data_IF_150469829401
#
_entry.id   IF_150469829401
#
_cell.length_a   1.000
_cell.length_b   1.000
_cell.length_c   1.000
_cell.angle_alpha   90.00
_cell.angle_beta   90.00
_cell.angle_gamma   90.00
#
_symmetry.space_group_name_H-M   'P 1'
#
loop_
_entity.id
_entity.type
_entity.pdbx_description
1 polymer ?
#
# COMPACT_ATOMS: atom_id res chain seq x y z
N UNK A 1 -27.46 8.08 19.12
CA UNK A 1 -27.30 7.44 17.62
C UNK A 1 -25.62 7.94 17.55
N UNK A 2 -25.11 8.90 18.45
CA UNK A 2 -23.45 8.37 18.65
C UNK A 2 -22.96 7.41 19.45
N UNK A 3 -23.60 6.72 20.96
CA UNK A 3 -23.53 5.91 21.43
C UNK A 3 -23.36 4.39 20.81
N UNK A 4 -24.22 4.28 20.11
CA UNK A 4 -24.84 3.01 19.34
C UNK A 4 -23.72 3.08 18.15
N UNK A 5 -23.08 4.02 17.70
CA UNK A 5 -22.23 3.91 16.32
C UNK A 5 -21.05 3.56 17.06
N UNK A 6 -20.63 3.90 17.98
CA UNK A 6 -19.06 4.09 18.78
C UNK A 6 -18.99 2.80 18.93
N UNK A 7 -20.36 1.83 19.82
CA UNK A 7 -20.44 0.50 19.85
C UNK A 7 -20.34 -0.45 18.97
N UNK A 8 -20.69 0.07 17.80
CA UNK A 8 -20.74 -1.04 16.70
C UNK A 8 -19.11 -0.95 15.74
N UNK A 9 -18.56 -0.01 15.81
CA UNK A 9 -17.38 0.45 15.83
C UNK A 9 -15.98 -0.21 16.58
N UNK A 10 -16.44 -0.17 17.80
CA UNK A 10 -15.93 -1.01 19.08
C UNK A 10 -15.76 -2.84 18.28
N UNK A 11 -16.59 -2.86 18.43
CA UNK A 11 -17.04 -4.12 17.60
C UNK A 11 -16.54 -4.95 16.77
N UNK A 12 -16.72 -4.07 15.60
CA UNK A 12 -16.02 -4.26 14.91
C UNK A 12 -14.17 -3.86 14.78
N UNK A 13 -13.98 -3.35 15.13
CA UNK A 13 -12.32 -3.51 15.68
C UNK A 13 -11.98 -4.53 16.36
N UNK A 14 -12.57 -5.56 17.38
CA UNK A 14 -12.27 -6.30 18.51
C UNK A 14 -12.46 -7.63 17.18
N UNK A 15 -13.09 -7.38 16.38
CA UNK A 15 -13.49 -9.10 15.49
C UNK A 15 -12.37 -8.50 14.58
N UNK A 16 -11.53 -7.90 13.97
CA UNK A 16 -10.86 -7.62 12.86
C UNK A 16 -9.28 -7.73 14.25
N UNK A 17 -9.14 -7.63 14.57
CA UNK A 17 -7.88 -7.65 15.89
C UNK A 17 -8.38 -9.14 16.10
N UNK A 18 -9.36 -9.99 16.40
CA UNK A 18 -9.24 -11.63 16.44
C UNK A 18 -8.80 -12.06 15.15
N UNK A 19 -8.94 -11.56 13.94
CA UNK A 19 -8.91 -12.53 12.75
C UNK A 19 -7.20 -12.23 12.62
N UNK A 20 -6.90 -10.92 12.69
CA UNK A 20 -5.45 -10.83 12.21
C UNK A 20 -4.64 -11.67 13.59
N UNK A 21 -5.27 -11.60 14.85
CA UNK A 21 -4.05 -12.28 15.87
C UNK A 21 -4.15 -13.71 15.31
N UNK A 22 -5.12 -14.42 14.94
CA UNK A 22 -5.56 -16.02 14.12
C UNK A 22 -4.82 -16.05 13.29
N UNK A 23 -4.55 -14.88 12.16
CA UNK A 23 -4.03 -15.36 10.86
C UNK A 23 -2.92 -14.61 10.52
N UNK A 24 -1.99 -14.50 11.83
CA UNK A 24 -0.78 -13.69 11.67
C UNK A 24 0.13 -14.52 11.02
N UNK A 25 0.43 -15.55 11.03
CA UNK A 25 1.29 -16.08 10.38
C UNK A 25 1.16 -15.73 8.61
N UNK A 26 0.04 -15.73 8.39
CA UNK A 26 -0.50 -14.69 6.60
C UNK A 26 0.40 -13.83 6.77
N UNK A 27 -0.11 -12.86 7.52
CA UNK A 27 0.26 -10.97 7.36
C UNK A 27 1.67 -10.90 8.10
N UNK A 28 2.16 -11.35 8.95
CA UNK A 28 3.52 -11.22 10.07
C UNK A 28 4.58 -10.87 9.17
N UNK A 29 4.66 -12.07 8.41
CA UNK A 29 6.54 -12.15 7.41
C UNK A 29 6.18 -12.23 6.33
N UNK A 30 7.38 -11.12 5.92
CA UNK A 30 7.58 -10.60 3.98
C UNK A 30 7.19 -12.09 3.62
N UNK A 31 7.03 -11.69 2.29
CA UNK A 31 7.00 -13.00 1.51
C UNK A 31 8.05 -13.66 0.72
N UNK A 32 9.14 -12.60 1.07
CA UNK A 32 10.48 -13.12 0.83
C UNK A 32 11.29 -14.35 1.52
N UNK A 33 10.82 -13.97 3.17
CA UNK A 33 11.14 -15.28 3.87
C UNK A 33 10.12 -16.33 4.25
N UNK A 34 9.44 -16.51 3.20
CA UNK A 34 8.25 -17.56 3.38
C UNK A 34 9.28 -19.16 3.34
N UNK A 35 10.46 -19.14 3.28
CA UNK A 35 11.23 -20.24 3.79
C UNK A 35 11.98 -20.14 4.48
N UNK A 36 12.59 -19.15 4.92
CA UNK A 36 13.40 -18.77 6.34
C UNK A 36 12.69 -18.81 7.68
N UNK A 37 11.50 -18.35 7.51
CA UNK A 37 10.57 -18.49 8.54
C UNK A 37 9.61 -19.87 8.74
N UNK A 38 9.91 -20.69 7.68
CA UNK A 38 9.39 -21.94 7.98
C UNK A 38 7.65 -21.38 7.48
N UNK A 39 7.47 -20.36 7.69
CA UNK A 39 5.74 -20.44 7.53
C UNK A 39 4.76 -21.13 6.94
N UNK A 40 5.32 -22.03 5.58
CA UNK A 40 4.28 -22.86 4.87
C UNK A 40 4.13 -24.08 5.63
N UNK A 41 4.96 -24.21 6.62
CA UNK A 41 4.56 -25.18 7.70
C UNK A 41 3.53 -25.21 9.01
N UNK A 42 3.49 -23.77 8.77
CA UNK A 42 1.83 -23.15 9.61
C UNK A 42 1.00 -23.48 9.12
N UNK A 43 0.69 -23.94 7.68
CA UNK A 43 -0.06 -24.00 7.39
C UNK A 43 -1.32 -24.91 7.34
N UNK A 44 -2.48 -24.66 7.90
CA UNK A 44 -3.32 -25.74 8.49
C UNK A 44 -3.99 -26.74 7.53
N UNK A 45 -3.65 -28.37 7.81
CA UNK A 45 -3.82 -29.08 6.73
C UNK A 45 -4.83 -29.33 6.36
N UNK A 46 -6.24 -29.34 7.40
CA UNK A 46 -7.35 -29.01 6.49
C UNK A 46 -7.21 -28.05 5.63
N UNK A 47 -6.88 -27.14 5.46
CA UNK A 47 -6.88 -25.52 4.55
C UNK A 47 -6.17 -25.95 3.38
N UNK A 48 -4.82 -26.56 3.38
CA UNK A 48 -4.02 -26.85 2.74
C UNK A 48 -4.65 -28.21 1.42
N UNK A 49 -5.31 -29.47 2.37
CA UNK A 49 -5.88 -30.49 1.40
C UNK A 49 -7.00 -29.78 0.84
N UNK A 50 -7.70 -28.86 1.35
CA UNK A 50 -8.90 -28.31 0.42
C UNK A 50 -8.45 -27.68 -0.73
N UNK A 51 -7.49 -26.76 -0.22
CA UNK A 51 -7.30 -25.49 -1.32
C UNK A 51 -6.45 -26.32 -2.74
N UNK A 52 -5.35 -27.21 -2.41
CA UNK A 52 -4.18 -27.95 -3.21
C UNK A 52 -5.12 -28.57 -4.49
N UNK A 53 -6.11 -28.91 -4.01
CA UNK A 53 -6.62 -29.63 -4.96
C UNK A 53 -7.86 -28.95 -5.94
N UNK A 54 -7.55 -28.02 -5.98
CA UNK A 54 -8.36 -26.94 -6.48
C UNK A 54 -7.56 -26.02 -7.87
N UNK A 55 -8.26 -26.33 -9.10
CA UNK A 55 -7.87 -25.75 -9.85
C UNK A 55 -7.54 -24.15 -10.41
N UNK A 56 -6.83 -23.41 -11.25
CA UNK A 56 -6.29 -21.95 -10.77
C UNK A 56 -7.86 -21.41 -11.02
N UNK A 57 -8.71 -21.46 -12.00
CA UNK A 57 -10.12 -21.17 -12.07
C UNK A 57 -11.05 -20.85 -11.08
N UNK A 58 -11.19 -22.21 -9.91
CA UNK A 58 -11.63 -22.58 -8.63
C UNK A 58 -11.06 -21.41 -7.77
N UNK A 59 -8.95 -21.54 -7.60
CA UNK A 59 -8.95 -20.99 -6.65
C UNK A 59 -8.47 -19.32 -6.53
N UNK A 60 -8.96 -18.37 -8.39
CA UNK A 60 -9.34 -17.39 -8.49
C UNK A 60 -10.92 -17.10 -7.97
N UNK A 61 -11.84 -17.87 -8.64
CA UNK A 61 -13.11 -17.43 -7.40
C UNK A 61 -13.14 -17.75 -6.27
N UNK A 62 -12.68 -18.37 -5.59
CA UNK A 62 -12.15 -18.85 -4.48
C UNK A 62 -11.49 -17.44 -3.26
N UNK A 63 -10.56 -16.77 -4.31
CA UNK A 63 -9.64 -15.40 -3.92
C UNK A 63 -10.63 -14.28 -3.70
N UNK A 64 -11.34 -14.22 -5.07
CA UNK A 64 -12.12 -12.87 -5.67
C UNK A 64 -13.26 -12.98 -5.15
N UNK A 65 -14.34 -13.78 -5.44
CA UNK A 65 -15.49 -13.93 -4.83
C UNK A 65 -15.99 -14.46 -3.09
N UNK A 66 -14.64 -15.05 -2.82
CA UNK A 66 -15.20 -15.64 -1.65
C UNK A 66 -15.73 -16.63 -1.66
N UNK A 67 -15.93 -17.57 -2.41
CA UNK A 67 -16.48 -18.53 -2.32
C UNK A 67 -16.11 -19.90 -1.62
N UNK A 68 -17.32 -20.47 -0.84
CA UNK A 68 -17.25 -21.42 -0.06
C UNK A 68 -17.68 -22.58 -0.59
N UNK A 69 -17.12 -23.73 -0.17
CA UNK A 69 -17.65 -24.92 -0.54
C UNK A 69 -17.96 -25.56 0.50
N UNK A 70 -19.35 -26.30 0.91
CA UNK A 70 -20.09 -26.69 1.62
C UNK A 70 -18.83 -27.75 2.61
N UNK A 71 -18.09 -28.54 1.68
CA UNK A 71 -17.50 -29.68 2.21
C UNK A 71 -15.58 -29.39 3.56
N UNK A 72 -15.91 -27.96 3.23
CA UNK A 72 -14.49 -27.59 3.61
C UNK A 72 -14.73 -27.49 5.30
N UNK A 73 -13.35 -27.64 6.00
CA UNK A 73 -13.42 -27.37 7.60
C UNK A 73 -13.64 -26.03 7.72
N UNK A 74 -14.92 -25.85 9.04
CA UNK A 74 -15.88 -24.81 9.61
C UNK A 74 -14.18 -23.62 9.79
N UNK A 75 -13.05 -24.15 9.98
CA UNK A 75 -12.07 -23.03 10.47
C UNK A 75 -11.69 -22.23 9.35
N UNK A 76 -11.93 -23.00 8.43
CA UNK A 76 -11.34 -22.38 6.59
C UNK A 76 -12.74 -21.50 6.40
N UNK A 77 -13.96 -22.41 6.52
CA UNK A 77 -15.30 -21.06 6.62
C UNK A 77 -15.26 -19.95 6.99
N UNK A 78 -14.84 -20.22 8.56
CA UNK A 78 -14.93 -18.99 9.62
C UNK A 78 -13.84 -17.99 8.92
N UNK A 79 -13.05 -18.22 8.37
CA UNK A 79 -12.06 -17.22 7.80
C UNK A 79 -12.42 -16.42 6.93
N UNK A 80 -12.99 -17.24 5.92
CA UNK A 80 -13.83 -16.20 4.62
C UNK A 80 -14.86 -15.34 5.22
N UNK A 81 -15.28 -15.88 5.65
CA UNK A 81 -16.47 -14.84 6.54
C UNK A 81 -15.90 -13.94 7.20
N UNK A 82 -14.78 -13.72 8.02
CA UNK A 82 -14.32 -12.88 8.99
C UNK A 82 -13.88 -11.83 7.81
N UNK A 83 -13.14 -12.82 6.85
CA UNK A 83 -12.58 -11.59 5.85
C UNK A 83 -13.79 -10.40 4.98
N UNK A 84 -14.54 -11.31 4.99
CA UNK A 84 -15.80 -10.75 4.18
C UNK A 84 -16.63 -9.51 5.29
N UNK A 85 -16.61 -9.86 6.40
CA UNK A 85 -17.27 -9.16 7.35
C UNK A 85 -16.45 -7.51 7.56
N UNK A 86 -15.32 -8.00 7.82
CA UNK A 86 -14.09 -6.63 7.70
C UNK A 86 -14.11 -6.37 7.06
N UNK A 87 -13.88 -6.91 5.64
CA UNK A 87 -13.68 -5.87 4.37
C UNK A 87 -15.17 -5.42 4.28
N UNK A 88 -15.34 -3.38 4.81
CA UNK A 88 -16.06 -3.02 4.52
C UNK A 88 -15.88 -1.88 3.49
N UNK A 89 -15.46 -2.33 2.63
CA UNK A 89 -14.65 -1.34 1.28
C UNK A 89 -15.97 -1.25 0.46
N UNK A 90 -16.05 -0.14 -0.09
CA UNK A 90 -17.27 0.21 -1.02
C UNK A 90 -16.49 -0.68 -2.29
N UNK A 91 -18.07 -1.27 -3.00
CA UNK A 91 -17.48 -1.63 -4.42
C UNK A 91 -17.44 -1.02 -5.40
N UNK A 92 -16.98 -1.05 -6.60
CA UNK A 92 -16.72 0.01 -7.70
C UNK A 92 -17.07 -0.30 -8.48
N UNK A 93 -18.73 0.81 -8.54
CA UNK A 93 -19.80 0.64 -9.99
C UNK A 93 -19.40 1.02 -11.05
N UNK A 94 -18.23 2.19 -11.01
CA UNK A 94 -18.43 3.23 -12.16
C UNK A 94 -17.08 3.44 -12.14
N UNK A 95 -16.07 3.53 -12.34
CA UNK A 95 -14.57 4.01 -12.79
C UNK A 95 -15.14 4.32 -14.32
N UNK A 96 -14.43 6.02 -14.28
CA UNK A 96 -14.46 6.67 -15.65
C UNK A 96 -13.39 6.32 -16.35
N UNK A 97 -13.57 5.87 -17.68
CA UNK A 97 -12.56 4.94 -18.85
C UNK A 97 -12.19 6.43 -19.37
N UNK A 98 -12.45 7.76 -18.71
CA UNK A 98 -11.66 8.85 -19.75
C UNK A 98 -10.75 8.90 -20.09
N UNK A 99 -9.67 9.29 -21.06
CA UNK A 99 -8.50 9.25 -21.99
C UNK A 99 -7.87 10.38 -21.06
N UNK A 100 -6.71 10.08 -21.15
CA UNK A 100 -5.58 11.63 -21.00
C UNK A 100 -5.59 12.35 -22.59
N UNK A 101 -5.39 13.38 -22.20
CA UNK A 101 -5.10 14.41 -23.31
C UNK A 101 -3.91 13.62 -23.86
N UNK A 102 -3.20 13.69 -24.79
CA UNK A 102 -2.30 13.13 -25.59
C UNK A 102 -0.57 13.38 -24.96
N UNK A 103 -0.86 14.83 -25.08
CA UNK A 103 0.18 15.86 -24.06
C UNK A 103 0.63 15.38 -22.61
N UNK A 104 -0.17 14.91 -21.94
CA UNK A 104 -0.13 14.16 -20.70
C UNK A 104 0.12 12.40 -20.40
N UNK A 105 -0.02 11.89 -21.85
CA UNK A 105 0.35 10.55 -22.13
C UNK A 105 2.37 10.32 -21.54
N UNK A 106 2.77 11.26 -22.27
CA UNK A 106 4.06 11.04 -22.68
C UNK A 106 4.83 10.73 -21.50
N UNK A 107 5.73 9.48 -20.96
CA UNK A 107 6.34 9.53 -20.37
C UNK A 107 5.60 8.76 -18.90
N UNK A 108 4.32 8.61 -19.08
CA UNK A 108 3.74 8.01 -17.66
C UNK A 108 2.90 6.40 -18.39
N UNK A 109 2.93 5.50 -17.41
CA UNK A 109 2.25 4.31 -17.58
C UNK A 109 0.97 3.75 -17.22
N UNK A 110 0.36 3.47 -18.04
CA UNK A 110 -1.17 3.18 -18.15
C UNK A 110 -1.54 3.46 -16.78
N UNK A 111 -0.75 2.73 -15.69
CA UNK A 111 -1.55 3.01 -14.25
C UNK A 111 -1.49 4.14 -14.00
N UNK A 112 -0.27 5.02 -13.94
CA UNK A 112 -0.54 6.59 -13.83
C UNK A 112 -1.39 7.01 -14.21
N UNK A 113 -1.67 6.89 -15.59
CA UNK A 113 -2.86 8.14 -16.61
C UNK A 113 -3.43 8.11 -15.63
N UNK A 114 -4.30 6.57 -15.72
CA UNK A 114 -5.73 5.88 -15.11
C UNK A 114 -5.71 7.01 -13.56
N UNK A 115 -4.53 6.39 -12.78
CA UNK A 115 -4.59 6.72 -10.88
C UNK A 115 -4.71 8.62 -11.11
N UNK A 116 -4.04 9.68 -12.19
CA UNK A 116 -4.62 10.92 -11.91
C UNK A 116 -5.66 11.55 -13.30
N UNK A 117 -6.10 10.71 -14.04
CA UNK A 117 -7.32 10.69 -15.01
C UNK A 117 -8.27 11.02 -13.39
N UNK A 118 -8.62 9.85 -12.91
CA UNK A 118 -9.79 9.40 -11.67
C UNK A 118 -9.90 10.49 -10.47
N UNK A 119 -8.60 10.63 -10.48
CA UNK A 119 -8.17 11.73 -8.99
C UNK A 119 -9.12 13.10 -9.74
N UNK A 120 -8.67 13.04 -10.63
CA UNK A 120 -8.55 15.08 -11.41
C UNK A 120 -10.11 15.50 -11.43
N UNK A 121 -11.25 13.83 -12.01
CA UNK A 121 -12.38 14.23 -12.22
C UNK A 121 -12.95 13.93 -10.51
N UNK A 122 -12.65 12.98 -9.71
CA UNK A 122 -13.11 13.17 -8.63
C UNK A 122 -13.18 14.53 -7.98
N UNK A 123 -11.92 15.23 -7.97
CA UNK A 123 -11.38 16.23 -7.53
C UNK A 123 -13.05 17.20 -7.93
N UNK A 124 -12.70 17.34 -9.52
CA UNK A 124 -13.50 18.19 -9.63
C UNK A 124 -15.31 18.00 -9.61
N UNK A 125 -15.50 16.78 -8.98
CA UNK A 125 -17.03 16.35 -8.85
C UNK A 125 -17.47 17.43 -7.53
N UNK A 126 -16.43 17.23 -6.64
CA UNK A 126 -16.16 17.54 -5.06
C UNK A 126 -15.97 19.37 -5.07
N UNK A 127 -14.92 19.84 -5.70
CA UNK A 127 -14.98 21.50 -5.80
C UNK A 127 -16.05 21.97 -6.85
N UNK A 128 -16.64 21.29 -7.58
CA UNK A 128 -17.96 22.12 -8.63
C UNK A 128 -19.07 22.36 -7.04
N UNK A 129 -19.16 21.23 -6.73
CA UNK A 129 -20.58 21.24 -5.57
C UNK A 129 -20.22 22.21 -4.58
N UNK A 130 -18.98 23.28 -4.04
CA UNK A 130 -18.58 24.00 -3.42
C UNK A 130 -18.28 25.56 -3.79
N UNK A 131 -17.95 25.32 -5.23
CA UNK A 131 -17.26 26.45 -6.24
C UNK A 131 -16.27 26.77 -5.47
N UNK A 132 -15.18 25.83 -5.27
CA UNK A 132 -14.10 25.89 -5.03
C UNK A 132 -13.45 26.27 -6.35
N UNK A 133 -12.17 26.92 -6.33
CA UNK A 133 -11.60 27.50 -7.01
C UNK A 133 -10.09 27.51 -6.75
N UNK A 134 -9.21 26.95 -5.50
CA UNK A 134 -8.23 26.66 -5.44
C UNK A 134 -7.92 25.64 -4.99
N UNK A 135 -6.70 24.89 -4.96
CA UNK A 135 -6.00 23.24 -4.93
C UNK A 135 -4.96 23.20 -4.19
N UNK A 136 -4.83 22.49 -2.83
CA UNK A 136 -3.77 22.09 -2.37
C UNK A 136 -3.10 21.22 -2.30
N UNK A 137 -1.85 20.55 -3.56
CA UNK A 137 -1.37 18.89 -3.61
C UNK A 137 -0.33 18.88 -2.90
N UNK A 138 -0.88 17.94 -1.93
CA UNK A 138 0.19 17.79 -0.61
C UNK A 138 0.93 16.29 -1.05
N UNK A 139 2.41 16.59 -1.31
CA UNK A 139 3.22 15.56 -1.94
C UNK A 139 3.10 15.51 -3.42
N UNK A 140 2.79 17.05 -4.15
CA UNK A 140 3.08 16.92 -5.73
C UNK A 140 3.49 16.55 -6.43
N UNK A 141 5.14 16.17 -5.85
CA UNK A 141 6.12 15.34 -6.87
C UNK A 141 6.78 16.06 -8.12
N UNK A 142 6.01 15.34 -9.52
CA UNK A 142 6.53 16.30 -10.50
C UNK A 142 5.38 16.91 -10.95
N UNK A 143 4.38 17.21 -10.28
CA UNK A 143 3.47 17.88 -10.60
C UNK A 143 2.16 17.48 -11.48
N UNK A 144 2.32 16.29 -11.93
CA UNK A 144 1.33 15.43 -12.98
C UNK A 144 -0.18 15.94 -13.30
N UNK A 145 -0.72 16.27 -11.21
CA UNK A 145 -2.05 16.14 -11.48
C UNK A 145 -2.21 17.74 -11.39
N UNK A 146 -1.28 18.32 -10.80
CA UNK A 146 -1.34 19.78 -10.96
C UNK A 146 -1.73 20.29 -12.19
N UNK A 147 -0.99 20.06 -12.95
CA UNK A 147 -1.37 20.51 -14.25
C UNK A 147 -2.27 20.13 -15.07
N UNK A 148 -2.97 19.04 -14.79
CA UNK A 148 -3.85 18.25 -15.29
C UNK A 148 -4.98 18.68 -14.87
N UNK A 149 -5.21 19.14 -13.63
CA UNK A 149 -6.15 20.01 -12.37
C UNK A 149 -6.27 21.30 -13.44
N UNK A 150 -5.52 22.02 -13.83
CA UNK A 150 -5.61 23.39 -14.05
C UNK A 150 -5.63 23.22 -15.74
N UNK A 151 -5.14 22.22 -16.17
CA UNK A 151 -5.71 21.38 -18.00
C UNK A 151 -7.04 22.03 -18.18
N UNK A 152 -7.69 21.32 -17.27
CA UNK A 152 -8.83 20.59 -17.71
C UNK A 152 -10.43 21.34 -17.32
N UNK A 153 -9.74 22.23 -16.01
CA UNK A 153 -10.52 22.72 -15.40
C UNK A 153 -10.42 24.20 -14.90
N UNK A 154 -9.48 24.50 -15.20
CA UNK A 154 -8.93 25.96 -14.97
C UNK A 154 -8.66 26.38 -13.60
N UNK A 155 -8.37 25.49 -12.70
CA UNK A 155 -8.04 25.80 -11.42
C UNK A 155 -6.66 26.08 -11.08
N UNK A 156 -6.53 27.37 -9.85
CA UNK A 156 -5.49 27.46 -9.26
C UNK A 156 -4.80 26.12 -8.10
N UNK A 157 -3.70 25.96 -8.65
CA UNK A 157 -2.91 24.49 -8.09
C UNK A 157 -1.63 25.02 -7.67
N UNK A 158 -1.76 24.74 -5.50
CA UNK A 158 -0.43 24.88 -5.46
C UNK A 158 -0.02 23.34 -4.99
N UNK A 159 1.05 23.14 -5.52
CA UNK A 159 1.91 21.81 -5.46
C UNK A 159 3.23 22.14 -4.08
N UNK A 160 3.05 21.61 -3.26
CA UNK A 160 3.56 21.04 -2.00
C UNK A 160 4.67 19.94 -2.26
N UNK A 161 6.03 20.11 -1.87
CA UNK A 161 6.90 19.19 -1.94
C UNK A 161 8.15 19.07 -0.87
N UNK A 162 8.60 18.29 -0.24
CA UNK A 162 9.71 18.55 0.84
C UNK A 162 10.84 18.30 -0.24
N UNK A 163 10.96 17.93 -1.53
CA UNK A 163 12.47 17.66 -1.99
C UNK A 163 12.93 18.82 -3.12
N UNK A 164 13.43 20.22 -3.00
CA UNK A 164 13.65 21.36 -3.84
C UNK A 164 14.07 20.57 -5.32
N UNK A 165 14.78 19.70 -5.30
CA UNK A 165 15.52 19.23 -6.46
C UNK A 165 13.87 18.83 -7.60
N UNK A 166 12.98 18.23 -6.81
CA UNK A 166 11.79 17.35 -7.60
C UNK A 166 10.87 18.49 -7.71
N UNK A 167 11.12 19.27 -6.76
CA UNK A 167 10.32 21.13 -7.07
C UNK A 167 11.05 21.52 -8.67
N UNK A 168 12.38 21.43 -8.42
CA UNK A 168 12.67 22.43 -10.00
C UNK A 168 12.73 21.23 -11.21
N UNK A 169 12.62 20.39 -10.76
CA UNK A 169 11.69 19.21 -12.04
C UNK A 169 10.70 19.70 -12.32
N UNK A 170 10.08 19.90 -11.88
CA UNK A 170 8.48 20.26 -11.68
C UNK A 170 8.14 21.54 -12.67
N UNK A 171 8.66 22.43 -12.24
CA UNK A 171 9.00 23.98 -13.30
C UNK A 171 9.53 23.91 -14.35
N UNK A 172 10.68 22.70 -14.29
CA UNK A 172 11.36 23.18 -15.80
C UNK A 172 10.58 22.63 -16.69
N UNK A 173 10.17 21.20 -16.14
CA UNK A 173 8.58 20.81 -16.79
C UNK A 173 7.56 21.54 -17.45
N UNK A 174 6.75 22.10 -16.09
CA UNK A 174 6.22 23.36 -16.30
C UNK A 174 6.27 24.26 -18.00
N UNK A 175 7.84 25.11 -17.43
CA UNK A 175 8.11 26.31 -18.47
C UNK A 175 7.82 25.17 -19.76
N UNK A 176 8.69 24.39 -19.99
CA UNK A 176 8.74 23.37 -21.23
C UNK A 176 7.13 22.99 -22.10
N UNK A 177 6.71 22.65 -21.37
CA UNK A 177 5.45 21.75 -21.79
C UNK A 177 4.27 22.72 -21.35
N UNK A 178 4.09 23.35 -20.64
CA UNK A 178 2.61 23.97 -19.92
C UNK A 178 2.45 25.42 -19.64
N UNK A 179 3.43 26.01 -20.71
CA UNK A 179 3.87 27.47 -20.14
C UNK A 179 2.78 28.71 -19.91
N UNK A 180 1.74 28.39 -20.31
CA UNK A 180 0.08 28.99 -20.36
C UNK A 180 -0.40 28.64 -18.43
N UNK A 181 0.29 28.06 -18.13
CA UNK A 181 -0.05 27.45 -16.63
C UNK A 181 0.56 27.87 -15.75
N UNK A 182 1.52 29.02 -16.16
CA UNK A 182 2.65 29.71 -14.96
C UNK A 182 1.85 30.32 -13.70
N UNK A 183 1.12 31.27 -14.38
CA UNK A 183 0.40 32.33 -13.19
C UNK A 183 -0.27 31.67 -12.56
N UNK A 184 -0.81 29.93 -13.02
CA UNK A 184 -2.21 29.00 -11.77
C UNK A 184 -1.56 28.02 -11.28
N UNK A 185 -0.43 27.62 -11.95
CA UNK A 185 0.51 26.42 -10.79
C UNK A 185 1.55 26.86 -10.57
N UNK A 186 1.47 26.55 -8.98
CA UNK A 186 2.67 27.31 -8.65
C UNK A 186 3.46 25.71 -7.36
N UNK A 187 4.59 25.83 -7.60
CA UNK A 187 5.10 24.83 -6.15
C UNK A 187 5.84 25.02 -5.36
N UNK A 188 6.02 24.85 -4.55
CA UNK A 188 6.57 25.31 -2.66
C UNK A 188 7.13 24.65 -2.75
N UNK A 189 8.66 24.72 -1.93
CA UNK A 189 9.40 23.66 -1.04
C UNK A 189 8.61 23.79 0.13
N UNK A 190 8.22 22.62 0.86
CA UNK A 190 7.34 22.43 1.87
C UNK A 190 7.24 21.39 2.41
N UNK A 191 8.36 20.72 4.14
CA UNK A 191 8.16 19.65 4.87
C UNK A 191 6.93 19.96 5.37
N UNK A 192 5.58 18.57 5.14
CA UNK A 192 4.68 18.90 5.64
C UNK A 192 4.38 18.02 7.14
N UNK A 193 4.05 18.58 8.40
CA UNK A 193 3.79 17.88 9.70
C UNK A 193 2.04 18.31 9.86
N UNK A 194 1.79 17.76 11.07
CA UNK A 194 0.77 18.26 11.38
C UNK A 194 0.65 19.28 11.76
N UNK A 195 1.45 20.21 12.10
CA UNK A 195 1.47 21.70 12.45
C UNK A 195 1.60 22.72 11.36
N UNK A 196 1.69 22.23 10.24
CA UNK A 196 2.02 23.16 8.41
C UNK A 196 0.75 23.91 8.30
N UNK A 197 -0.60 24.01 8.79
CA UNK A 197 -1.73 24.46 8.08
C UNK A 197 -1.55 26.15 8.02
N UNK A 198 -0.67 27.11 9.28
CA UNK A 198 -0.67 28.54 9.29
C UNK A 198 0.64 28.64 8.03
N UNK A 199 1.44 27.61 7.64
CA UNK A 199 2.34 27.96 7.04
C UNK A 199 1.83 27.50 5.17
N UNK A 200 0.92 26.55 4.97
CA UNK A 200 -0.18 26.01 3.86
C UNK A 200 -0.57 27.95 3.46
N UNK A 201 -1.66 27.90 4.30
CA UNK A 201 -2.28 29.23 4.24
C UNK A 201 -1.24 30.74 4.05
N UNK A 202 0.05 30.66 4.71
CA UNK A 202 0.83 31.61 4.43
C UNK A 202 1.49 31.79 2.91
N UNK A 203 1.66 30.28 2.30
CA UNK A 203 2.50 30.26 1.21
C UNK A 203 1.16 30.27 -0.19
N UNK A 204 -0.23 29.97 0.50
CA UNK A 204 -0.83 30.27 -0.87
C UNK A 204 -1.34 31.88 -0.83
N UNK A 205 -1.41 32.33 0.41
CA UNK A 205 -1.53 34.09 0.34
C UNK A 205 -0.66 34.67 -0.35
N UNK A 206 1.38 34.62 -0.68
CA UNK A 206 2.23 34.95 -1.21
C UNK A 206 2.38 34.57 -2.80
N UNK A 207 1.33 33.33 -3.17
CA UNK A 207 1.19 32.63 -4.46
C UNK A 207 0.61 33.27 -5.22
N UNK A 208 -0.70 33.53 -4.58
CA UNK A 208 -1.99 33.92 -5.50
C UNK A 208 -2.68 35.06 -5.01
N UNK A 209 -2.47 35.73 -3.76
CA UNK A 209 -2.96 37.13 -3.23
C UNK A 209 -4.31 37.13 -3.04
N UNK A 210 -4.88 36.02 -2.80
CA UNK A 210 -6.25 36.41 -2.40
C UNK A 210 -6.30 35.37 -1.15
N UNK A 211 -7.29 35.36 -0.24
CA UNK A 211 -7.96 34.39 0.43
C UNK A 211 -8.96 33.55 -0.01
N UNK A 212 -8.98 32.46 -0.26
CA UNK A 212 -9.98 31.68 -1.07
C UNK A 212 -9.79 30.36 0.01
N UNK A 213 -11.36 29.50 -0.10
CA UNK A 213 -11.59 28.21 0.63
C UNK A 213 -10.71 27.58 -0.64
N UNK A 214 -10.23 26.46 0.05
CA UNK A 214 -9.27 25.20 -0.68
C UNK A 214 -9.58 23.67 -1.08
N UNK A 215 -9.77 23.05 -2.07
CA UNK A 215 -9.57 21.59 -1.77
C UNK A 215 -8.15 21.09 -1.10
N UNK A 216 -7.90 20.46 -0.50
CA UNK A 216 -6.95 19.67 0.09
C UNK A 216 -7.01 18.51 -0.87
N UNK A 217 -5.69 18.03 -1.59
CA UNK A 217 -5.37 16.34 -2.16
C UNK A 217 -4.26 15.91 -2.01
N UNK A 218 -4.33 14.54 -2.22
CA UNK A 218 -2.99 13.76 -2.17
C UNK A 218 -3.32 12.69 -2.69
N UNK A 219 -2.35 12.46 -4.08
CA UNK A 219 -2.31 11.34 -4.71
C UNK A 219 -0.84 10.71 -4.36
N UNK A 220 -1.04 9.38 -3.69
CA UNK A 220 0.19 8.37 -2.99
C UNK A 220 0.69 9.05 -1.68
N UNK A 221 -0.25 9.61 -0.95
CA UNK A 221 0.74 9.72 0.06
C UNK A 221 0.84 9.23 1.22
N UNK A 222 2.27 8.68 1.18
CA UNK A 222 3.23 7.72 1.69
C UNK A 222 2.86 7.94 3.17
N UNK A 223 2.97 6.86 3.92
CA UNK A 223 3.15 6.97 5.63
C UNK A 223 2.72 7.59 6.10
N UNK A 224 3.58 8.65 7.03
CA UNK A 224 2.98 9.97 7.67
C UNK A 224 2.47 10.59 7.40
N UNK A 225 2.86 11.09 6.26
CA UNK A 225 2.49 12.13 5.55
C UNK A 225 0.66 12.31 4.98
N UNK A 226 0.07 10.88 4.76
CA UNK A 226 -1.35 10.78 5.11
C UNK A 226 -2.16 10.93 6.23
N UNK A 227 -1.16 10.79 7.51
CA UNK A 227 -2.02 11.01 8.27
C UNK A 227 -1.84 12.95 9.03
N UNK A 228 -0.65 13.03 9.18
CA UNK A 228 -0.27 14.56 8.67
C UNK A 228 -1.17 15.76 8.03
N UNK A 229 -1.72 15.26 6.58
CA UNK A 229 -2.80 15.76 5.61
C UNK A 229 -4.12 15.77 6.10
N UNK A 230 -4.71 14.82 7.20
CA UNK A 230 -5.59 14.40 7.93
C UNK A 230 -5.89 15.47 8.84
N UNK A 231 -4.76 15.69 9.59
CA UNK A 231 -4.71 17.12 10.83
C UNK A 231 -4.60 18.44 10.19
N UNK A 232 -3.76 18.41 9.36
CA UNK A 232 -3.66 19.76 8.49
C UNK A 232 -5.43 19.81 8.15
N UNK A 233 -6.11 19.50 7.27
CA UNK A 233 -7.25 19.76 6.72
C UNK A 233 -8.14 19.78 8.57
N UNK A 234 -7.88 18.86 9.53
CA UNK A 234 -8.62 19.44 10.30
C UNK A 234 -8.42 21.06 11.27
N UNK A 235 -7.12 21.46 11.40
CA UNK A 235 -6.45 22.59 11.73
C UNK A 235 -6.85 23.40 10.71
N UNK A 236 -7.28 23.58 9.24
CA UNK A 236 -7.00 24.55 8.33
C UNK A 236 -8.36 25.30 8.05
N UNK A 237 -8.92 26.55 8.44
CA UNK A 237 -9.75 26.94 8.22
C UNK A 237 -10.46 27.01 6.94
N UNK A 238 -9.73 27.43 6.08
CA UNK A 238 -9.55 27.77 4.32
C UNK A 238 -9.87 26.29 3.84
N UNK A 239 -9.33 25.18 4.34
CA UNK A 239 -9.69 24.22 3.89
C UNK A 239 -10.62 23.62 4.35
N UNK A 240 -11.75 23.53 3.12
CA UNK A 240 -13.11 23.53 2.53
C UNK A 240 -13.49 21.33 2.76
N UNK A 241 -12.90 21.21 1.54
CA UNK A 241 -12.42 19.77 0.49
C UNK A 241 -11.39 19.26 1.40
N UNK A 242 -11.57 18.00 0.87
CA UNK A 242 -10.31 17.11 1.52
C UNK A 242 -10.56 16.18 0.61
N UNK A 243 -9.44 15.34 -0.20
CA UNK A 243 -9.93 14.50 -1.20
C UNK A 243 -7.82 13.51 -0.89
N UNK A 244 -8.02 12.84 -0.39
CA UNK A 244 -6.55 11.71 0.24
C UNK A 244 -6.97 10.14 -0.46
N UNK A 245 -5.58 9.84 -1.30
CA UNK A 245 -5.46 8.30 -1.58
C UNK A 245 -4.12 8.10 -1.47
N UNK A 246 -4.08 7.40 0.12
CA UNK A 246 -2.96 6.19 1.00
C UNK A 246 -2.57 5.69 0.10
N UNK A 247 -1.00 5.68 0.23
CA UNK A 247 -0.49 4.31 -0.50
C UNK A 247 0.05 3.27 0.26
N UNK A 248 1.52 3.90 0.87
CA UNK A 248 2.54 3.09 1.27
C UNK A 248 1.84 2.97 3.17
N UNK A 249 0.75 2.06 3.59
CA UNK A 249 0.96 2.11 5.25
C UNK A 249 2.36 1.80 5.81
N UNK A 250 2.68 1.23 5.27
CA UNK A 250 4.03 0.17 5.68
C UNK A 250 5.71 1.22 6.20
N UNK A 251 5.18 2.33 5.62
CA UNK A 251 6.03 3.52 5.80
C UNK A 251 5.51 4.50 7.02
N UNK A 252 5.02 4.55 7.39
CA UNK A 252 4.50 4.79 8.77
C UNK A 252 6.04 4.64 10.04
N UNK A 253 5.86 5.77 10.44
CA UNK A 253 7.19 5.83 11.58
C UNK A 253 6.65 5.17 12.75
N UNK A 254 7.89 4.24 12.95
CA UNK A 254 8.21 2.88 14.20
C UNK A 254 8.32 4.10 15.18
N UNK A 255 7.72 3.52 16.36
CA UNK A 255 7.68 4.70 17.94
C UNK A 255 9.24 4.03 18.47
N UNK A 256 10.09 4.88 18.81
CA UNK A 256 11.50 4.66 19.57
C UNK A 256 11.03 4.47 21.07
N UNK A 257 9.92 4.63 22.07
CA UNK A 257 10.15 4.48 22.87
C UNK A 257 9.62 3.10 23.48
N UNK A 258 9.22 1.87 22.19
CA UNK A 258 9.01 0.39 23.03
C UNK A 258 9.98 -0.70 22.36
N UNK A 259 11.20 -0.02 21.64
CA UNK A 259 12.07 -1.34 21.57
C UNK A 259 12.33 -1.88 22.84
N UNK A 260 11.90 -3.55 22.75
CA UNK A 260 12.42 -4.55 23.98
C UNK A 260 13.38 -5.20 23.37
N UNK A 261 14.27 -5.43 24.02
CA UNK A 261 15.26 -6.25 23.28
C UNK A 261 14.33 -8.37 23.60
N UNK A 262 13.45 -8.38 22.99
CA UNK A 262 13.28 -9.51 22.91
C UNK A 262 13.72 -10.08 21.25
N UNK A 263 13.94 -11.50 21.50
CA UNK A 263 14.35 -12.26 20.04
C UNK A 263 12.78 -11.82 19.25
N UNK A 264 11.93 -11.33 19.62
CA UNK A 264 10.83 -11.62 18.46
C UNK A 264 10.10 -9.79 18.84
N UNK A 265 10.80 -8.73 17.50
CA UNK A 265 10.80 -7.16 17.50
C UNK A 265 9.62 -6.77 17.68
N UNK A 266 8.79 -6.56 18.51
CA UNK A 266 7.65 -5.94 18.50
C UNK A 266 7.62 -4.69 17.91
N UNK A 267 6.60 -4.09 17.23
CA UNK A 267 6.34 -3.22 16.53
C UNK A 267 5.47 -2.20 16.71
N UNK A 268 5.34 -0.64 17.53
CA UNK A 268 4.51 0.28 17.48
C UNK A 268 4.55 1.79 16.58
N UNK A 269 4.04 1.90 16.18
CA UNK A 269 4.04 3.00 15.04
C UNK A 269 3.16 4.56 15.87
N UNK A 270 4.09 5.47 15.56
CA UNK A 270 3.43 6.90 15.91
C UNK A 270 2.04 7.47 16.04
N UNK A 271 1.65 6.83 14.36
CA UNK A 271 0.74 7.59 13.54
C UNK A 271 -0.38 5.90 13.40
N UNK A 272 -0.30 5.10 14.19
CA UNK A 272 -1.66 3.74 14.14
C UNK A 272 -1.46 3.09 15.33
N UNK A 273 -2.45 2.85 16.09
CA UNK A 273 -3.63 3.15 15.37
C UNK A 273 -3.78 4.84 15.94
N UNK A 274 -4.70 5.25 15.08
CA UNK A 274 -4.70 6.61 15.33
C UNK A 274 -6.27 7.24 16.24
N UNK A 275 -7.28 6.27 15.85
CA UNK A 275 -8.58 6.94 16.57
C UNK A 275 -8.34 6.21 18.43
N UNK A 276 -9.44 7.42 18.75
CA UNK A 276 -9.57 6.81 20.49
C UNK A 276 -10.46 5.45 20.74
N UNK A 277 -11.22 5.11 19.73
CA UNK A 277 -12.19 4.09 19.88
C UNK A 277 -11.16 2.82 19.53
N UNK A 278 -10.17 2.36 18.71
CA UNK A 278 -9.48 1.48 18.05
C UNK A 278 -8.35 1.51 19.25
N UNK A 279 -7.63 2.31 19.88
CA UNK A 279 -6.46 2.77 20.93
C UNK A 279 -7.33 2.16 22.55
N UNK A 280 -8.53 1.93 22.30
CA UNK A 280 -9.61 1.76 23.56
C UNK A 280 -9.29 0.54 23.38
N UNK A 281 -10.29 -0.10 22.27
CA UNK A 281 -10.28 -1.77 21.84
C UNK A 281 -8.68 -2.42 22.61
N UNK A 282 -7.97 -2.14 21.87
CA UNK A 282 -6.38 -2.51 21.97
C UNK A 282 -6.30 -2.70 23.50
N UNK A 283 -6.50 -1.52 23.82
CA UNK A 283 -5.68 -1.55 25.53
C UNK A 283 -6.77 -2.72 25.96
N UNK A 284 -8.35 -2.49 25.55
CA UNK A 284 -9.15 -4.23 26.65
C UNK A 284 -8.68 -5.57 25.79
N UNK A 285 -7.94 -5.46 25.28
CA UNK A 285 -8.10 -6.86 24.79
C UNK A 285 -6.57 -7.72 25.57
N UNK A 286 -6.23 -8.81 25.12
CA UNK A 286 -5.15 -9.50 25.64
C UNK A 286 -4.49 -9.66 24.95
N UNK A 287 -4.50 -9.17 23.51
CA UNK A 287 -3.64 -9.09 22.67
C UNK A 287 -2.61 -8.23 22.50
N UNK A 288 -1.49 -8.15 22.57
CA UNK A 288 -0.27 -7.73 21.73
C UNK A 288 -0.02 -7.18 20.76
N UNK A 289 -0.37 -6.15 20.34
CA UNK A 289 -0.52 -5.96 18.94
C UNK A 289 1.16 -5.52 17.98
N UNK A 290 1.63 -5.49 19.22
CA UNK A 290 2.91 -5.24 18.43
C UNK A 290 3.75 -6.74 17.64
N UNK A 291 2.92 -7.90 18.32
CA UNK A 291 3.50 -8.76 17.47
C UNK A 291 2.93 -9.02 16.27
N UNK A 292 1.93 -8.31 16.00
CA UNK A 292 1.20 -8.79 14.41
C UNK A 292 0.60 -7.66 13.62
N UNK A 293 0.53 -6.53 14.27
CA UNK A 293 0.14 -5.50 13.46
C UNK A 293 1.33 -4.72 12.88
N UNK A 294 2.59 -5.44 12.48
CA UNK A 294 3.54 -4.92 11.83
C UNK A 294 3.90 -4.60 10.43
N UNK A 295 5.21 -3.98 10.71
CA UNK A 295 5.41 -3.35 9.35
C UNK A 295 4.55 -4.52 8.03
N UNK A 296 4.99 -5.83 8.22
CA UNK A 296 4.40 -6.82 6.84
C UNK A 296 2.91 -6.80 7.01
N UNK A 297 2.34 -6.74 7.92
CA UNK A 297 0.87 -6.39 8.02
C UNK A 297 0.30 -5.10 7.53
N UNK A 298 1.20 -3.91 7.57
CA UNK A 298 0.64 -2.93 6.43
C UNK A 298 1.47 -2.76 5.26
N UNK A 299 2.27 -3.33 5.09
CA UNK A 299 2.34 -3.51 3.81
C UNK A 299 1.55 -4.52 2.64
N UNK A 300 1.02 -5.86 3.50
CA UNK A 300 -0.19 -6.34 2.98
C UNK A 300 -0.87 -5.96 2.82
N UNK A 301 -1.62 -4.65 3.47
CA UNK A 301 -3.14 -3.63 3.12
C UNK A 301 -2.72 -3.04 1.73
N UNK A 302 -1.34 -3.02 1.60
CA UNK A 302 -1.24 -2.11 0.52
C UNK A 302 -0.36 -3.22 -0.97
N UNK A 303 -0.40 -3.90 -0.71
CA UNK A 303 1.07 -5.08 -1.37
C UNK A 303 0.63 -5.29 -2.98
N UNK A 304 -0.59 -6.18 -3.74
CA UNK A 304 -1.17 -5.96 -5.08
C UNK A 304 -2.26 -4.90 -5.36
N UNK A 305 -2.73 -5.15 -6.78
CA UNK A 305 -4.06 -4.60 -7.07
C UNK A 305 -5.21 -5.68 -6.44
N UNK A 306 -6.43 -5.14 -6.01
CA UNK A 306 -7.31 -6.12 -5.34
C UNK A 306 -7.95 -7.40 -6.23
N UNK A 307 -7.97 -6.95 -7.46
CA UNK A 307 -8.55 -7.65 -8.34
C UNK A 307 -7.54 -8.93 -9.53
N UNK A 308 -6.68 -8.81 -8.81
CA UNK A 308 -5.77 -9.30 -9.58
C UNK A 308 -5.50 -10.65 -10.43
N UNK A 309 -6.33 -11.41 -9.50
CA UNK A 309 -6.57 -12.80 -9.66
C UNK A 309 -7.93 -12.87 -10.30
N UNK A 310 -8.81 -11.84 -10.53
CA UNK A 310 -9.62 -12.01 -11.64
C UNK A 310 -9.52 -12.67 -13.22
N UNK A 311 -9.53 -13.40 -13.21
CA UNK A 311 -9.46 -14.33 -14.52
C UNK A 311 -7.87 -14.29 -14.97
N UNK A 312 -7.53 -14.75 -14.18
CA UNK A 312 -5.91 -15.00 -13.98
C UNK A 312 -5.41 -16.25 -14.47
N UNK A 313 -5.27 -16.38 -15.75
CA UNK A 313 -4.83 -17.65 -16.28
C UNK A 313 -3.81 -18.46 -16.06
N UNK A 314 -3.55 -19.37 -16.16
CA UNK A 314 -3.00 -20.75 -15.55
C UNK A 314 -1.16 -20.19 -15.57
N UNK A 315 -1.05 -20.00 -17.15
CA UNK A 315 0.25 -19.29 -17.55
C UNK A 315 0.72 -17.96 -16.25
N UNK A 316 0.23 -17.03 -15.93
CA UNK A 316 0.09 -16.11 -15.10
C UNK A 316 0.50 -16.32 -13.76
N UNK A 317 -0.36 -17.70 -13.39
CA UNK A 317 -0.41 -18.17 -11.47
C UNK A 317 1.14 -18.91 -11.37
N UNK A 318 1.34 -19.59 -12.24
CA UNK A 318 2.52 -20.38 -12.77
C UNK A 318 3.71 -19.00 -12.50
N UNK A 319 3.79 -18.06 -13.91
CA UNK A 319 4.86 -17.03 -13.50
C UNK A 319 4.77 -16.95 -12.12
N UNK A 320 3.67 -16.09 -11.33
CA UNK A 320 3.76 -15.31 -10.29
C UNK A 320 4.28 -16.24 -9.18
N UNK A 321 4.03 -17.28 -9.12
CA UNK A 321 4.52 -18.75 -8.09
C UNK A 321 5.54 -18.83 -8.34
N UNK A 322 6.49 -18.78 -9.29
CA UNK A 322 7.35 -19.23 -9.46
C UNK A 322 8.44 -17.91 -8.89
N UNK A 323 8.17 -16.56 -9.64
CA UNK A 323 9.20 -15.44 -8.96
C UNK A 323 8.89 -15.31 -7.12
N UNK A 324 8.04 -14.95 -6.84
CA UNK A 324 7.40 -15.48 -5.45
C UNK A 324 8.94 -16.73 -4.76
N UNK A 325 8.44 -17.77 -5.18
CA UNK A 325 9.56 -19.03 -4.70
C UNK A 325 10.74 -18.80 -5.09
N UNK A 326 11.20 -18.31 -6.13
CA UNK A 326 12.64 -17.97 -6.77
C UNK A 326 13.16 -16.88 -5.72
N UNK A 327 12.44 -15.88 -5.76
CA UNK A 327 13.12 -14.78 -4.50
C UNK A 327 13.44 -15.37 -3.12
N UNK A 328 12.11 -16.56 -2.76
CA UNK A 328 12.79 -16.97 -1.27
C UNK A 328 13.39 -17.82 -1.56
N UNK A 329 13.86 -18.41 -2.15
CA UNK A 329 14.82 -20.03 -2.13
C UNK A 329 16.59 -18.85 -2.38
N UNK A 330 16.21 -17.52 -3.43
CA UNK A 330 17.59 -16.94 -3.26
C UNK A 330 17.74 -16.54 -1.37
N UNK A 331 16.41 -16.01 -0.63
CA UNK A 331 16.78 -15.61 0.77
C UNK A 331 17.15 -16.71 1.41
N UNK A 332 16.49 -17.84 1.67
CA UNK A 332 17.34 -19.06 2.64
C UNK A 332 18.40 -19.28 1.90
N UNK A 333 18.86 -18.98 1.02
CA UNK A 333 20.41 -19.55 0.06
C UNK A 333 21.20 -18.21 0.99
N UNK A 334 20.71 -16.83 0.84
CA UNK A 334 21.76 -16.06 1.60
C UNK A 334 21.77 -16.12 3.28
N UNK A 335 20.70 -16.74 3.98
CA UNK A 335 20.33 -17.02 5.48
C UNK A 335 21.23 -17.99 5.88
N UNK A 336 21.34 -18.99 5.41
CA UNK A 336 21.64 -20.69 5.25
C UNK A 336 23.54 -20.17 5.71
N UNK A 337 23.83 -19.61 4.54
CA UNK A 337 25.38 -19.19 4.59
C UNK A 337 25.66 -18.19 5.67
N UNK A 338 24.80 -17.28 6.33
CA UNK A 338 25.31 -16.41 7.27
C UNK A 338 25.15 -14.83 5.82
N UNK A 339 25.03 -14.76 5.11
CA UNK A 339 24.72 -13.47 3.77
C UNK A 339 23.27 -12.57 3.79
N UNK A 340 23.78 -11.49 3.80
CA UNK A 340 22.06 -11.11 3.68
C UNK A 340 22.40 -9.81 1.91
N UNK A 341 21.40 -10.13 1.55
CA UNK A 341 20.73 -9.76 0.23
C UNK A 341 20.62 -8.29 -0.05
N UNK A 342 21.88 -7.44 -0.27
CA UNK A 342 21.82 -5.96 -0.69
C UNK A 342 21.75 -5.98 -2.14
N UNK A 343 20.88 -4.79 -2.53
CA UNK A 343 20.49 -4.65 -3.84
C UNK A 343 21.11 -3.63 -4.50
N UNK A 344 21.99 -3.63 -5.54
CA UNK A 344 22.58 -2.72 -6.18
C UNK A 344 22.60 -1.70 -7.14
N UNK A 345 21.06 -2.54 -7.47
CA UNK A 345 20.80 -1.47 -8.55
C UNK A 345 19.15 -0.91 -8.13
N UNK A 346 18.80 -0.12 -8.84
CA UNK A 346 17.57 0.54 -8.28
C UNK A 346 16.23 -0.78 -8.53
N UNK A 347 16.60 -1.34 -9.91
CA UNK A 347 15.14 -2.41 -10.14
C UNK A 347 15.96 -3.42 -9.90
N UNK A 348 15.23 -4.56 -9.85
CA UNK A 348 15.18 -5.80 -8.96
C UNK A 348 15.45 -6.93 -10.24
N UNK A 349 15.54 -8.61 -10.08
CA UNK A 349 15.11 -9.01 -11.11
C UNK A 349 14.32 -8.73 -12.30
N UNK A 350 14.92 -8.70 -13.55
CA UNK A 350 13.96 -8.79 -14.74
C UNK A 350 12.81 -9.54 -15.22
N UNK A 351 11.48 -9.50 -15.26
CA UNK A 351 11.11 -11.43 -15.66
C UNK A 351 11.21 -11.28 -16.84
N UNK A 352 11.20 -10.43 -18.03
CA UNK A 352 11.67 -10.34 -19.50
C UNK A 352 12.88 -10.95 -19.99
N UNK A 353 13.82 -11.37 -18.57
CA UNK A 353 15.44 -11.61 -18.93
C UNK A 353 14.88 -13.00 -18.45
N UNK A 354 14.20 -13.75 -17.86
CA UNK A 354 14.26 -15.22 -16.55
C UNK A 354 13.26 -15.99 -17.68
N UNK A 355 13.83 -16.63 -18.16
CA UNK A 355 12.98 -17.88 -19.15
C UNK A 355 12.74 -19.17 -18.05
N UNK A 356 13.89 -19.48 -16.79
CA UNK A 356 13.70 -20.16 -16.14
C UNK A 356 14.48 -19.85 -14.52
N UNK A 357 14.66 -21.04 -14.01
CA UNK A 357 15.43 -20.22 -12.42
C UNK A 357 16.69 -20.48 -12.74
N UNK A 358 17.45 -21.05 -13.93
CA UNK A 358 18.92 -20.71 -14.13
C UNK A 358 19.70 -19.24 -14.77
N UNK A 359 18.39 -18.37 -15.34
CA UNK A 359 18.50 -17.70 -15.84
C UNK A 359 18.33 -16.20 -14.72
N UNK A 360 17.17 -16.40 -14.14
CA UNK A 360 16.66 -15.76 -12.96
C UNK A 360 17.91 -16.15 -11.86
N UNK A 361 18.71 -16.87 -11.72
CA UNK A 361 19.84 -16.59 -10.48
C UNK A 361 20.76 -15.69 -11.36
N UNK A 362 21.20 -15.96 -12.60
CA UNK A 362 22.32 -15.42 -12.98
C UNK A 362 22.04 -13.72 -13.18
N UNK A 363 20.79 -13.29 -13.24
CA UNK A 363 20.05 -12.14 -13.26
C UNK A 363 20.20 -11.46 -11.87
N UNK A 364 19.85 -12.10 -10.88
CA UNK A 364 19.59 -11.84 -9.66
C UNK A 364 21.36 -11.68 -8.95
N UNK A 365 22.20 -12.46 -9.14
CA UNK A 365 23.63 -12.33 -8.50
C UNK A 365 24.13 -10.98 -9.54
N UNK A 366 24.00 -10.98 -10.41
CA UNK A 366 24.36 -9.43 -11.12
C UNK A 366 23.56 -8.32 -10.63
N UNK A 367 22.60 -8.63 -9.49
CA UNK A 367 21.73 -7.19 -9.02
C UNK A 367 21.73 -6.92 -7.82
N UNK A 368 22.20 -8.05 -7.02
CA UNK A 368 22.38 -7.81 -5.51
C UNK A 368 23.30 -9.14 -4.89
N UNK A 369 24.10 -8.13 -3.79
CA UNK A 369 25.21 -8.94 -3.26
C UNK A 369 24.79 -9.09 -2.64
N UNK A 370 25.86 -10.71 -1.79
CA UNK A 370 25.72 -11.42 -1.32
C UNK A 370 26.97 -10.99 -0.06
N UNK A 371 26.32 -10.05 0.96
CA UNK A 371 26.93 -9.31 1.76
C UNK A 371 27.30 -9.97 3.09
N UNK A 372 28.57 -10.19 3.72
CA UNK A 372 28.61 -11.33 5.11
C UNK A 372 27.58 -10.57 6.21
N UNK A 373 27.00 -11.39 6.79
CA UNK A 373 26.21 -10.92 8.07
C UNK A 373 26.75 -10.40 8.96
N UNK A 374 26.50 -9.27 10.17
CA UNK A 374 27.18 -8.80 10.96
C UNK A 374 27.66 -9.87 12.20
N UNK A 375 29.40 -9.87 11.79
CA UNK A 375 30.04 -10.87 12.99
C UNK A 375 30.90 -12.13 12.01
N UNK A 376 30.77 -12.32 11.06
CA UNK A 376 32.05 -12.94 10.04
C UNK A 376 32.61 -11.79 9.50
N UNK A 377 33.98 -12.70 9.50
CA UNK A 377 34.94 -11.68 8.67
C UNK A 377 35.26 -12.05 7.42
N UNK A 378 34.93 -10.85 6.70
CA UNK A 378 35.25 -11.21 4.81
C UNK A 378 36.53 -12.20 4.46
N UNK A 379 36.82 -12.95 5.18
CA UNK A 379 38.32 -13.83 4.85
C UNK A 379 37.50 -15.51 5.22
N UNK A 380 36.54 -15.23 5.67
CA UNK A 380 35.90 -17.14 6.06
C UNK A 380 35.14 -17.33 4.38
N UNK A 381 34.91 -16.49 3.24
CA UNK A 381 34.24 -16.11 2.16
C UNK A 381 35.21 -16.41 1.16
N UNK A 382 35.74 -17.68 0.59
CA UNK A 382 36.22 -18.05 -0.91
C UNK A 382 34.93 -18.84 -1.46
N UNK A 383 34.10 -18.07 -1.85
CA UNK A 383 33.39 -18.84 -2.61
C UNK A 383 33.21 -17.75 -3.90
N UNK A 384 33.63 -18.21 -5.24
CA UNK A 384 33.44 -17.88 -6.10
C UNK A 384 31.73 -17.41 -6.65
N UNK A 385 31.42 -16.92 -7.85
CA UNK A 385 29.91 -16.81 -7.97
C UNK A 385 29.65 -18.15 -8.65
N UNK A 386 30.19 -18.81 -9.66
CA UNK A 386 29.94 -19.95 -9.60
C UNK A 386 29.63 -21.06 -8.71
N UNK A 387 29.99 -21.23 -7.44
CA UNK A 387 30.38 -21.78 -6.59
C UNK A 387 28.59 -21.27 -5.19
N UNK A 388 28.09 -20.21 -5.67
CA UNK A 388 26.88 -19.88 -5.22
C UNK A 388 25.63 -20.25 -6.13
N UNK A 389 25.95 -19.61 -7.44
CA UNK A 389 25.17 -20.67 -8.21
C UNK A 389 24.44 -21.83 -8.48
N UNK A 390 25.63 -22.68 -8.47
CA UNK A 390 25.44 -24.29 -8.05
C UNK A 390 24.70 -24.59 -6.80
N UNK A 391 25.18 -23.59 -5.60
CA UNK A 391 24.30 -24.20 -4.64
C UNK A 391 22.85 -23.68 -4.84
N UNK A 392 22.38 -22.11 -5.42
CA UNK A 392 21.46 -21.92 -5.36
C UNK A 392 20.41 -22.98 -6.16
N UNK A 393 21.04 -22.94 -7.26
CA UNK A 393 20.42 -24.42 -8.66
C UNK A 393 19.76 -25.97 -7.70
N UNK A 394 20.85 -25.98 -6.39
CA UNK A 394 21.00 -27.37 -5.70
C UNK A 394 19.23 -26.60 -5.05
N UNK A 395 19.51 -25.55 -4.00
CA UNK A 395 18.50 -25.76 -3.08
C UNK A 395 17.03 -25.51 -4.36
N UNK A 396 16.77 -24.83 -5.04
CA UNK A 396 15.59 -24.65 -6.02
C UNK A 396 14.99 -26.08 -6.23
N UNK A 397 16.19 -27.27 -6.92
CA UNK A 397 15.53 -28.72 -6.85
C UNK A 397 14.73 -29.15 -5.65
N UNK A 398 15.18 -28.86 -4.33
CA UNK A 398 14.35 -29.55 -3.03
C UNK A 398 12.94 -28.33 -2.77
N UNK A 399 13.10 -27.35 -3.37
CA UNK A 399 11.42 -26.19 -3.03
C UNK A 399 10.74 -25.98 -4.31
N UNK A 400 11.27 -26.64 -5.55
CA UNK A 400 10.16 -26.41 -6.40
C UNK A 400 8.74 -27.37 -6.79
N UNK A 401 8.66 -28.06 -5.51
CA UNK A 401 7.48 -28.56 -5.40
C UNK A 401 6.57 -27.90 -4.75
N UNK A 402 6.97 -26.77 -3.81
CA UNK A 402 6.01 -25.88 -3.21
C UNK A 402 5.47 -24.51 -4.28
N UNK A 403 5.45 -24.44 -5.34
CA UNK A 403 4.87 -23.79 -6.28
C UNK A 403 3.57 -23.97 -6.12
N UNK A 404 2.76 -24.64 -5.78
CA UNK A 404 1.26 -24.87 -5.80
C UNK A 404 1.07 -24.11 -4.57
N UNK A 405 1.49 -24.55 -3.31
CA UNK A 405 1.26 -23.98 -1.96
C UNK A 405 1.56 -22.27 -1.62
N UNK A 406 2.67 -22.20 -2.60
CA UNK A 406 3.25 -20.41 -2.36
C UNK A 406 2.15 -19.90 -2.86
N UNK A 407 1.59 -20.20 -4.26
CA UNK A 407 0.83 -19.50 -4.43
C UNK A 407 -0.46 -19.00 -3.83
N UNK A 408 -1.34 -20.78 -3.60
CA UNK A 408 -2.32 -20.71 -2.43
C UNK A 408 -2.30 -19.53 -1.38
N UNK A 409 -1.06 -19.97 -0.54
CA UNK A 409 -0.88 -18.74 0.05
C UNK A 409 -0.98 -16.87 -0.04
N UNK A 410 -0.42 -16.79 -1.08
CA UNK A 410 -0.15 -15.82 -1.96
C UNK A 410 -1.96 -15.18 -1.95
N UNK A 411 -2.82 -16.22 -2.35
CA UNK A 411 -3.90 -16.05 -2.56
C UNK A 411 -5.34 -15.69 -1.29
N UNK A 412 -4.74 -16.22 -0.12
CA UNK A 412 -5.23 -16.25 1.30
C UNK A 412 -4.86 -14.86 1.98
N UNK A 413 -3.26 -14.76 1.40
CA UNK A 413 -2.54 -12.88 1.62
C UNK A 413 -3.63 -12.26 1.00
N UNK A 414 -4.07 -12.00 -0.53
CA UNK A 414 -4.83 -11.29 -0.88
C UNK A 414 -6.45 -11.02 -0.59
N UNK A 415 -6.95 -12.42 -0.03
CA UNK A 415 -7.80 -12.27 0.61
C UNK A 415 -7.94 -11.58 2.06
N UNK A 416 -7.20 -11.63 2.80
CA UNK A 416 -6.42 -11.10 3.86
C UNK A 416 -6.33 -8.96 3.93
N UNK A 417 -6.05 -9.36 2.41
CA UNK A 417 -5.47 -7.42 1.93
C UNK A 417 -6.67 -6.92 2.07
N UNK A 418 -7.60 -6.77 1.55
CA UNK A 418 -8.98 -6.22 1.54
C UNK A 418 -9.57 -5.84 2.80
N UNK A 419 -9.44 -6.99 4.06
CA UNK A 419 -9.82 -6.38 5.00
C UNK A 419 -8.88 -5.82 6.02
N UNK A 420 -7.67 -5.71 5.66
CA UNK A 420 -6.21 -5.34 6.31
C UNK A 420 -6.74 -3.70 5.94
N UNK A 421 -6.59 -3.77 4.49
CA UNK A 421 -6.73 -2.17 4.18
C UNK A 421 -8.07 -1.26 4.80
N UNK A 422 -9.52 -2.31 4.81
CA UNK A 422 -10.34 -1.63 5.30
C UNK A 422 -10.39 -0.88 7.12
N UNK A 423 -9.75 -1.93 7.90
CA UNK A 423 -9.08 -1.85 8.66
C UNK A 423 -8.58 -0.40 9.47
N UNK A 424 -7.88 -0.34 8.83
CA UNK A 424 -6.54 1.22 8.47
C UNK A 424 -7.07 1.82 8.20
N UNK A 425 -8.31 2.02 7.23
CA UNK A 425 -9.37 3.32 6.59
C UNK A 425 -10.06 3.60 7.63
N UNK A 426 -10.77 2.42 8.31
CA UNK A 426 -12.02 2.31 9.13
C UNK A 426 -11.34 3.28 10.48
N UNK A 427 -10.67 3.12 11.21
CA UNK A 427 -9.39 3.46 12.01
C UNK A 427 -9.27 4.75 11.79
N UNK A 428 -8.59 5.52 10.39
CA UNK A 428 -8.74 6.82 9.69
C UNK A 428 -10.30 7.43 10.07
N UNK A 429 -11.57 6.96 9.55
CA UNK A 429 -12.25 7.78 9.35
C UNK A 429 -13.16 8.09 10.91
N UNK A 430 -12.74 6.97 12.00
CA UNK A 430 -12.97 7.11 13.26
C UNK A 430 -12.67 8.16 13.77
N UNK A 431 -11.06 7.88 13.56
CA UNK A 431 -10.59 9.39 13.82
C UNK A 431 -11.70 10.56 13.32
N UNK A 432 -11.00 11.02 12.54
CA UNK A 432 -12.08 12.18 11.67
C UNK A 432 -13.41 12.05 12.57
N UNK A 433 -14.16 11.35 12.27
CA UNK A 433 -15.03 12.01 13.05
C UNK A 433 -15.34 12.37 14.30
N UNK A 434 -14.27 11.15 15.21
CA UNK A 434 -13.92 11.79 16.89
C UNK A 434 -13.73 13.23 17.00
N UNK A 435 -12.95 14.01 15.56
CA UNK A 435 -12.86 15.42 15.45
C UNK A 435 -13.97 16.18 15.12
N UNK A 436 -15.08 15.34 14.69
CA UNK A 436 -16.66 16.20 14.29
C UNK A 436 -16.49 16.37 12.86
N UNK A 437 -15.41 16.12 11.75
CA UNK A 437 -15.33 15.67 10.51
C UNK A 437 -15.96 14.52 10.11
N UNK A 438 -17.05 14.69 9.23
CA UNK A 438 -17.95 13.60 8.34
C UNK A 438 -17.15 13.49 6.70
N UNK A 439 -16.83 12.45 7.30
CA UNK A 439 -15.34 11.61 6.12
C UNK A 439 -16.13 10.20 5.19
N UNK A 440 -16.04 10.02 4.69
CA UNK A 440 -16.14 8.88 3.57
C UNK A 440 -15.05 8.27 2.84
N UNK A 441 -14.98 6.93 2.51
CA UNK A 441 -14.30 6.27 2.06
C UNK A 441 -15.21 6.09 0.50
N UNK A 442 -14.20 6.43 -0.68
CA UNK A 442 -15.24 6.32 -2.22
C UNK A 442 -13.72 5.49 -2.77
N UNK A 443 -14.51 4.97 -3.66
CA UNK A 443 -13.79 4.17 -4.77
C UNK A 443 -13.20 5.19 -6.24
N UNK A 444 -11.77 4.76 -6.24
CA UNK A 444 -11.72 6.08 -7.09
C UNK A 444 -10.79 5.10 -8.53
N UNK A 445 -10.11 3.96 -8.46
CA UNK A 445 -9.00 3.66 -8.89
C UNK A 445 -9.76 2.33 -9.76
N UNK A 446 -9.58 1.84 -10.42
CA UNK A 446 -10.01 0.23 -11.10
C UNK A 446 -9.05 -0.56 -10.20
N UNK A 447 -9.41 -1.58 -9.65
CA UNK A 447 -8.59 -2.51 -8.49
C UNK A 447 -7.77 -3.44 -9.68
N UNK A 448 -7.67 -3.91 -10.49
CA UNK A 448 -6.92 -4.62 -11.52
C UNK A 448 -5.60 -3.79 -11.75
N UNK A 449 -5.36 -2.29 -11.82
CA UNK A 449 -4.97 -1.16 -12.75
C UNK A 449 -4.39 -0.92 -11.20
N UNK A 450 -4.72 -0.41 -10.18
CA UNK A 450 -4.16 0.40 -8.94
C UNK A 450 -4.22 -0.78 -8.27
N UNK A 451 -3.57 -0.69 -6.92
CA UNK A 451 -3.54 -1.19 -5.64
C UNK A 451 -3.89 -0.18 -4.86
N UNK A 452 -4.41 1.07 -5.17
CA UNK A 452 -4.76 1.96 -4.25
C UNK A 452 -6.14 2.95 -4.76
N UNK A 453 -7.16 1.69 -4.64
CA UNK A 453 -8.20 2.45 -5.33
C UNK A 453 -9.46 3.13 -4.72
N UNK A 454 -8.68 3.44 -3.33
CA UNK A 454 -10.07 4.61 -2.22
C UNK A 454 -9.68 5.74 -1.93
N UNK A 455 -9.94 6.64 -2.05
CA UNK A 455 -9.84 8.05 -1.58
C UNK A 455 -10.81 8.16 -0.23
N UNK A 456 -10.00 8.93 0.93
CA UNK A 456 -10.79 9.45 1.85
C UNK A 456 -11.25 10.89 2.02
N UNK A 457 -12.55 10.77 1.90
CA UNK A 457 -12.93 12.29 1.15
C UNK A 457 -13.58 12.81 1.83
N UNK A 458 -13.75 14.21 2.43
CA UNK A 458 -14.50 14.99 3.95
C UNK A 458 -14.59 16.01 3.14
N UNK A 459 -15.42 16.94 3.92
CA UNK A 459 -16.49 18.21 3.53
C UNK A 459 -16.24 19.29 4.87
N UNK A 460 -16.21 19.93 5.04
CA UNK A 460 -16.30 21.25 6.05
C UNK A 460 -17.49 22.56 5.88
N UNK A 461 -17.90 22.67 6.40
CA UNK A 461 -19.62 23.45 6.01
C UNK A 461 -18.83 24.72 6.43
#
# INVERSE_FOLDING_TARGET
MARVTKNVRAIYFLDALKLFHETQWLCNIPVTDLLTSGVLDLFPKQWLHALQILEYEELNDFVISKRIKPEWSETLKLFVEKCRYIDQLPTINNVVEAKLPKNFQIGLSCKKQHEIMNLAHLVHMQCTSQNIKVIVDLGAGLGYICQLLHYLYGYKVLGLEKNQAIINNAQDRQAKMYPNSLAHVRYSCCNLTCASAETIETILYNEFEEKSDVCLIGLHACGDLSIDAIRIFYKMQVARIFIMISCCYHKLSISKNMQTDSLIKKQYFNNFPLSNCLKTVINNTNFDTGFFLRQPFLRLACQEPADRWCNMSVKTHNEHSFYVLARAVLQLYAAENGFSLMKQTQKGTRKSQCLNFESYVKDSLNRYILQPSKGRKEQDVQSTPDIHEKNILKLWKSHCDKLKIVEIYSGLQLMLQAAAESFILQDRLCWMEEQGLKATIIPVMNKHLSPRSYAIVSQKR
#
